data_IF_687332390469
#
_entry.id   IF_687332390469
#
_cell.length_a   1.000
_cell.length_b   1.000
_cell.length_c   1.000
_cell.angle_alpha   90.00
_cell.angle_beta   90.00
_cell.angle_gamma   90.00
#
_symmetry.space_group_name_H-M   'P 1'
#
loop_
_entity.id
_entity.type
_entity.pdbx_description
1 polymer ?
#
# COMPACT_ATOMS: atom_id res chain seq x y z
N UNK A 1 -37.45 -22.71 44.09
CA UNK A 1 -37.70 -21.86 43.10
C UNK A 1 -37.25 -20.42 42.93
N UNK A 2 -37.03 -20.26 43.94
CA UNK A 2 -36.11 -18.67 44.29
C UNK A 2 -34.73 -18.65 44.12
N UNK A 3 -34.42 -19.98 44.59
CA UNK A 3 -32.97 -20.84 44.02
C UNK A 3 -32.55 -21.26 42.67
N UNK A 4 -33.02 -21.13 41.85
CA UNK A 4 -33.77 -21.38 40.81
C UNK A 4 -33.69 -20.11 40.04
N UNK A 5 -34.51 -19.66 40.20
CA UNK A 5 -34.44 -18.11 39.52
C UNK A 5 -33.31 -16.74 39.54
N UNK A 6 -32.63 -17.30 41.14
CA UNK A 6 -31.38 -16.17 41.05
C UNK A 6 -30.23 -16.92 40.34
N UNK A 7 -30.11 -18.59 40.29
CA UNK A 7 -28.70 -19.20 39.19
C UNK A 7 -29.13 -18.97 37.70
N UNK A 8 -30.59 -19.01 37.29
CA UNK A 8 -31.15 -18.80 35.77
C UNK A 8 -30.71 -16.90 35.64
N UNK A 9 -31.26 -16.16 36.55
CA UNK A 9 -30.81 -14.25 36.57
C UNK A 9 -28.54 -14.66 36.56
N UNK A 10 -28.42 -15.29 37.44
CA UNK A 10 -26.82 -15.09 37.60
C UNK A 10 -26.80 -15.69 35.73
N UNK A 11 -27.27 -16.75 35.42
CA UNK A 11 -26.53 -17.21 34.02
C UNK A 11 -26.85 -16.33 32.77
N UNK A 12 -28.00 -15.51 33.15
CA UNK A 12 -28.55 -14.48 32.18
C UNK A 12 -27.69 -13.47 32.04
N UNK A 13 -27.04 -13.19 33.10
CA UNK A 13 -26.36 -11.61 33.27
C UNK A 13 -24.88 -12.10 33.01
N UNK A 14 -24.19 -13.34 33.33
CA UNK A 14 -23.34 -13.85 32.78
C UNK A 14 -23.37 -14.30 31.00
N UNK A 15 -24.41 -14.24 30.78
CA UNK A 15 -24.48 -14.51 29.33
C UNK A 15 -24.72 -12.96 28.59
N UNK A 16 -25.16 -11.69 29.33
CA UNK A 16 -24.98 -10.66 28.90
C UNK A 16 -23.84 -9.58 28.83
N UNK A 17 -22.92 -10.70 29.39
CA UNK A 17 -21.11 -9.59 28.98
C UNK A 17 -20.83 -9.66 27.71
N UNK A 18 -21.38 -9.65 26.82
CA UNK A 18 -20.48 -8.99 25.39
C UNK A 18 -19.23 -8.55 25.63
N UNK A 19 -18.13 -8.85 25.47
CA UNK A 19 -16.37 -8.27 26.05
C UNK A 19 -16.50 -7.17 24.91
N UNK A 20 -16.38 -6.13 25.65
CA UNK A 20 -16.54 -4.81 25.02
C UNK A 20 -15.16 -4.65 24.12
N UNK A 21 -15.25 -4.34 22.68
CA UNK A 21 -14.51 -4.66 21.53
C UNK A 21 -13.82 -3.00 21.58
N UNK A 22 -12.78 -3.35 21.12
CA UNK A 22 -11.95 -2.23 21.20
C UNK A 22 -11.00 -1.81 19.80
N UNK A 23 -11.74 -0.34 18.65
CA UNK A 23 -10.80 -0.17 17.58
C UNK A 23 -9.88 0.91 17.78
N UNK A 24 -8.21 0.11 16.91
CA UNK A 24 -7.13 1.29 17.10
C UNK A 24 -7.21 1.42 15.75
N UNK A 25 -7.44 3.12 15.08
CA UNK A 25 -7.22 3.71 14.04
C UNK A 25 -6.29 4.69 14.34
N UNK A 26 -4.91 4.27 13.06
CA UNK A 26 -3.69 4.81 13.11
C UNK A 26 -3.45 5.70 11.75
N UNK A 27 -3.48 7.10 11.95
CA UNK A 27 -3.33 8.00 10.38
C UNK A 27 -2.06 7.62 10.24
N UNK A 28 -1.85 8.22 8.74
CA UNK A 28 -1.11 8.62 7.95
C UNK A 28 0.05 9.49 8.37
N UNK A 29 0.78 9.77 8.02
CA UNK A 29 2.18 11.16 8.62
C UNK A 29 3.78 10.40 8.26
N UNK A 30 3.95 9.69 7.37
CA UNK A 30 5.58 8.98 7.63
C UNK A 30 6.22 8.82 8.84
N UNK A 31 7.66 9.17 8.72
CA UNK A 31 8.48 8.97 10.13
C UNK A 31 7.55 9.41 11.50
N UNK A 32 6.66 10.18 11.16
CA UNK A 32 5.75 10.56 12.72
C UNK A 32 4.90 9.72 12.94
N UNK A 33 4.55 8.19 12.02
CA UNK A 33 3.61 7.51 12.79
C UNK A 33 4.78 6.50 13.46
N UNK A 34 6.02 6.38 13.75
CA UNK A 34 6.86 5.82 15.13
C UNK A 34 5.63 5.85 16.08
N UNK A 35 5.27 6.89 16.31
CA UNK A 35 4.84 7.47 18.00
C UNK A 35 3.41 6.23 17.82
N UNK A 36 3.01 5.59 16.82
CA UNK A 36 1.74 4.35 17.35
C UNK A 36 2.51 3.24 17.33
N UNK A 37 3.67 3.17 17.73
CA UNK A 37 4.36 1.66 17.77
C UNK A 37 4.10 1.81 19.67
N UNK A 38 4.74 3.09 19.72
CA UNK A 38 4.50 3.64 21.43
C UNK A 38 3.26 3.70 22.38
N UNK A 39 2.40 3.96 21.82
CA UNK A 39 0.77 3.66 21.84
C UNK A 39 0.26 2.26 22.02
N UNK A 40 0.79 1.82 21.11
CA UNK A 40 0.53 0.10 21.25
C UNK A 40 0.89 -0.48 22.25
N UNK A 41 2.60 -0.05 22.69
CA UNK A 41 3.27 -0.69 23.35
C UNK A 41 2.61 -0.29 24.97
N UNK A 42 2.27 1.05 25.19
CA UNK A 42 1.79 1.32 26.31
C UNK A 42 0.13 0.67 26.73
N UNK A 43 -0.30 0.21 25.65
CA UNK A 43 -2.00 -0.18 25.52
C UNK A 43 -1.91 -2.06 26.17
N UNK A 44 -0.31 -2.45 25.89
CA UNK A 44 -0.25 -3.85 25.36
C UNK A 44 0.18 -4.03 27.20
N UNK A 45 1.44 -3.29 27.77
CA UNK A 45 2.16 -3.07 28.70
C UNK A 45 0.70 -3.01 30.06
N UNK A 46 -0.12 -2.59 29.52
CA UNK A 46 -1.42 -2.63 30.79
C UNK A 46 -2.56 -2.87 30.59
N UNK A 47 -2.66 -3.82 29.57
CA UNK A 47 -3.32 -4.90 29.61
C UNK A 47 -5.03 -4.46 28.61
N UNK A 48 -4.68 -3.27 27.53
CA UNK A 48 -5.47 -2.34 27.03
C UNK A 48 -5.35 -3.26 26.17
N UNK A 49 -6.97 -3.93 25.47
CA UNK A 49 -6.94 -4.86 24.39
C UNK A 49 -7.53 -3.91 23.03
N UNK A 50 -6.68 -4.62 21.82
CA UNK A 50 -6.76 -4.00 20.72
C UNK A 50 -7.18 -5.10 19.70
N UNK A 51 -8.72 -5.24 19.55
CA UNK A 51 -9.70 -5.76 19.05
C UNK A 51 -9.56 -6.04 17.31
N UNK A 52 -9.17 -4.33 16.68
CA UNK A 52 -9.28 -4.07 15.80
C UNK A 52 -8.37 -3.29 15.10
N UNK A 53 -8.31 -3.16 14.09
CA UNK A 53 -6.81 -2.00 13.61
C UNK A 53 -7.45 -1.86 12.22
N UNK A 54 -7.21 -0.17 11.60
CA UNK A 54 -7.01 -0.01 10.29
C UNK A 54 -6.52 1.01 10.79
N UNK A 55 -5.98 1.40 9.50
CA UNK A 55 -4.77 2.34 9.37
C UNK A 55 -4.78 2.99 7.40
N UNK A 56 -3.49 4.31 7.62
CA UNK A 56 -3.45 4.40 6.69
C UNK A 56 -1.72 4.79 6.43
N UNK A 57 -1.47 4.66 5.25
CA UNK A 57 0.07 4.89 5.03
C UNK A 57 0.85 4.14 6.24
N UNK A 58 1.74 5.01 6.96
CA UNK A 58 2.59 4.50 7.70
C UNK A 58 1.41 3.74 8.89
N UNK A 59 0.53 4.53 9.43
CA UNK A 59 -0.37 3.42 10.25
C UNK A 59 -0.83 2.34 9.44
N UNK A 60 -1.10 2.08 8.45
CA UNK A 60 -0.96 0.55 7.40
C UNK A 60 0.01 -0.07 8.03
N UNK A 61 1.25 0.22 7.74
CA UNK A 61 2.58 -0.30 8.09
C UNK A 61 2.73 -0.93 9.56
N UNK A 62 2.55 -0.30 10.66
CA UNK A 62 2.39 -0.18 12.00
C UNK A 62 1.40 -1.28 12.41
N UNK A 63 0.06 -0.55 12.07
CA UNK A 63 -1.13 -1.34 12.23
C UNK A 63 -1.22 -2.72 11.57
N UNK A 64 -0.33 -2.95 10.32
CA UNK A 64 -0.01 -4.52 9.68
C UNK A 64 0.63 -5.06 10.02
N UNK A 65 1.80 -4.98 11.01
CA UNK A 65 3.15 -5.55 11.55
C UNK A 65 2.21 -6.07 12.81
N UNK A 66 1.23 -5.53 13.38
CA UNK A 66 0.39 -5.83 14.98
C UNK A 66 -0.49 -6.86 14.30
N UNK A 67 -1.15 -6.36 13.31
CA UNK A 67 -1.76 -7.45 12.74
C UNK A 67 -1.48 -9.01 12.67
N UNK A 68 -0.16 -8.98 12.37
CA UNK A 68 0.37 -10.34 11.93
C UNK A 68 1.23 -11.03 12.94
N UNK A 69 1.25 -9.99 14.26
CA UNK A 69 1.72 -10.79 15.47
C UNK A 69 2.69 -10.28 15.59
N UNK A 70 3.40 -9.03 15.64
CA UNK A 70 4.19 -8.63 15.78
C UNK A 70 4.61 -8.07 17.00
N UNK A 71 5.11 -7.62 17.99
CA UNK A 71 4.96 -7.07 19.34
C UNK A 71 5.28 -5.79 19.07
N UNK A 72 5.11 -5.06 20.12
CA UNK A 72 6.14 -3.60 19.99
C UNK A 72 7.28 -3.39 19.77
N UNK A 73 7.93 -4.42 20.70
CA UNK A 73 9.30 -4.80 20.24
C UNK A 73 9.76 -5.39 19.40
N UNK A 74 9.44 -5.78 18.63
CA UNK A 74 9.77 -6.45 16.94
C UNK A 74 9.60 -5.55 16.03
N UNK A 75 8.33 -4.61 16.15
CA UNK A 75 8.09 -3.69 15.35
C UNK A 75 9.59 -2.89 15.60
N UNK A 76 10.11 -2.09 16.33
CA UNK A 76 10.70 -1.02 16.44
C UNK A 76 12.63 -1.71 16.16
N UNK A 77 13.01 -2.96 16.55
CA UNK A 77 13.79 -3.67 15.94
C UNK A 77 13.81 -3.61 14.44
N UNK A 78 11.93 -3.63 13.66
CA UNK A 78 12.42 -3.53 12.31
C UNK A 78 12.36 -2.42 11.65
N UNK A 79 11.86 -1.57 12.27
CA UNK A 79 12.03 -0.50 11.86
C UNK A 79 13.91 0.15 12.26
N UNK A 80 14.02 -0.07 13.11
CA UNK A 80 15.17 0.40 13.16
C UNK A 80 16.75 -0.86 13.07
N UNK A 81 16.03 -1.57 12.02
CA UNK A 81 16.60 -2.39 10.80
C UNK A 81 17.19 -1.82 9.70
N UNK A 82 18.38 -2.25 9.12
CA UNK A 82 19.43 -1.59 7.36
C UNK A 82 18.54 -2.03 6.82
N UNK A 83 17.80 -3.33 7.07
CA UNK A 83 16.86 -3.53 5.77
C UNK A 83 15.85 -2.78 5.42
N UNK A 84 14.85 -2.24 6.68
CA UNK A 84 13.89 -0.79 6.46
C UNK A 84 14.61 0.55 6.08
N UNK A 85 15.61 0.60 6.56
CA UNK A 85 16.57 1.62 6.10
C UNK A 85 17.07 1.63 4.50
N UNK A 86 17.37 0.90 4.52
CA UNK A 86 17.49 0.46 2.72
C UNK A 86 16.21 0.62 1.77
N UNK A 87 14.99 0.45 2.32
CA UNK A 87 13.79 0.32 1.72
C UNK A 87 13.28 1.94 1.67
N UNK A 88 13.57 2.90 2.56
CA UNK A 88 13.43 4.04 2.38
C UNK A 88 14.52 4.99 1.68
N UNK A 89 15.46 4.55 1.88
CA UNK A 89 16.95 5.50 1.61
C UNK A 89 16.72 5.21 -0.60
N UNK A 90 16.11 4.20 -0.45
CA UNK A 90 16.23 3.40 -2.16
C UNK A 90 17.95 3.21 -2.73
N UNK A 91 18.62 3.61 -1.74
CA UNK A 91 20.48 3.42 -2.10
C UNK A 91 20.57 2.18 -2.17
N UNK A 92 21.30 1.45 -3.26
CA UNK A 92 21.47 0.28 -3.72
C UNK A 92 22.98 -0.06 -3.51
N UNK A 93 23.05 -0.70 -2.61
CA UNK A 93 24.31 -1.12 -1.82
C UNK A 93 25.20 -1.81 -2.92
N UNK A 94 26.72 -2.08 -2.59
CA UNK A 94 27.50 -2.34 -3.66
C UNK A 94 27.52 -3.95 -3.34
N UNK A 95 27.36 -4.53 -2.39
CA UNK A 95 26.99 -5.96 -2.35
C UNK A 95 25.85 -6.64 -2.93
N UNK A 96 24.98 -5.88 -3.12
CA UNK A 96 23.80 -6.28 -3.81
C UNK A 96 23.56 -6.13 -5.34
N UNK A 97 24.90 -5.06 -5.99
CA UNK A 97 24.98 -4.96 -7.11
C UNK A 97 26.19 -6.16 -7.67
N UNK A 98 25.64 -7.57 -8.98
CA UNK A 98 26.75 -7.91 -9.31
C UNK A 98 28.04 -7.23 -9.38
N UNK A 99 29.21 -7.74 -8.91
CA UNK A 99 30.24 -7.18 -9.52
C UNK A 99 30.63 -6.94 -10.75
N UNK A 100 30.29 -7.59 -11.57
CA UNK A 100 30.74 -7.52 -13.40
C UNK A 100 29.97 -6.42 -13.83
N UNK A 101 28.90 -6.12 -13.51
CA UNK A 101 27.32 -4.95 -13.76
C UNK A 101 27.63 -3.65 -12.83
N UNK A 102 28.96 -3.55 -11.98
CA UNK A 102 28.86 -1.98 -11.26
C UNK A 102 29.64 -1.55 -12.39
N UNK A 103 28.87 -0.01 -12.66
CA UNK A 103 29.65 0.91 -13.28
C UNK A 103 30.77 1.69 -12.24
N UNK A 104 31.60 2.18 -13.33
CA UNK A 104 33.00 2.84 -12.43
C UNK A 104 32.11 3.81 -12.24
N UNK A 105 32.62 4.41 -10.52
CA UNK A 105 32.17 5.81 -10.33
C UNK A 105 32.25 6.85 -11.38
N UNK A 106 31.34 7.69 -12.02
CA UNK A 106 31.20 8.36 -12.77
C UNK A 106 30.79 9.75 -12.11
N UNK A 107 31.54 11.10 -12.40
CA UNK A 107 31.30 12.45 -11.70
C UNK A 107 29.95 12.83 -11.70
N UNK A 108 28.67 12.05 -12.30
CA UNK A 108 27.69 12.62 -12.82
C UNK A 108 26.48 12.82 -11.55
N UNK A 109 26.32 14.18 -11.56
CA UNK A 109 25.30 14.70 -10.43
C UNK A 109 23.44 13.61 -10.71
N UNK A 110 23.80 13.98 -11.77
CA UNK A 110 22.21 12.82 -12.58
C UNK A 110 22.52 12.42 -14.26
N UNK A 111 21.59 11.44 -14.44
CA UNK A 111 21.49 10.82 -15.74
C UNK A 111 20.47 10.94 -16.28
N UNK A 112 19.48 11.41 -17.43
CA UNK A 112 18.60 11.14 -18.17
C UNK A 112 18.77 10.31 -18.95
N UNK A 113 17.91 8.86 -18.71
CA UNK A 113 17.41 7.85 -19.92
C UNK A 113 16.81 8.47 -20.87
N UNK A 114 17.27 8.66 -22.00
CA UNK A 114 16.21 8.86 -22.97
C UNK A 114 15.88 7.31 -23.80
N UNK A 115 14.72 7.29 -24.26
CA UNK A 115 14.63 5.68 -25.18
C UNK A 115 14.34 6.46 -26.68
N UNK A 116 14.90 5.54 -27.79
CA UNK A 116 14.83 6.50 -29.04
C UNK A 116 13.85 5.40 -29.47
N UNK A 117 12.57 5.67 -29.47
CA UNK A 117 11.68 5.04 -29.95
C UNK A 117 11.83 5.51 -31.73
N UNK A 118 11.74 4.36 -32.72
CA UNK A 118 11.52 4.18 -33.92
C UNK A 118 11.15 5.57 -34.65
N UNK A 119 10.30 6.52 -33.64
CA UNK A 119 9.90 8.34 -34.36
C UNK A 119 11.25 8.66 -33.43
N UNK A 120 11.31 9.92 -33.94
CA UNK A 120 12.30 11.08 -33.59
C UNK A 120 10.94 11.70 -32.23
N UNK A 121 10.78 11.15 -31.22
CA UNK A 121 10.63 11.69 -30.42
C UNK A 121 11.19 11.50 -29.34
N UNK A 122 12.03 12.40 -28.69
CA UNK A 122 13.08 12.25 -27.78
C UNK A 122 12.17 12.62 -26.65
N UNK A 123 11.28 11.78 -25.96
CA UNK A 123 10.84 11.64 -24.77
C UNK A 123 11.81 11.63 -23.09
N UNK A 124 12.49 12.36 -22.70
CA UNK A 124 13.07 12.14 -21.63
C UNK A 124 12.28 11.62 -20.63
N UNK A 125 12.88 9.94 -19.96
CA UNK A 125 12.47 9.56 -19.16
C UNK A 125 12.77 10.26 -17.59
N UNK A 126 11.62 11.36 -17.30
CA UNK A 126 11.77 11.59 -15.67
C UNK A 126 11.72 10.38 -14.64
N UNK A 127 12.04 10.52 -13.65
CA UNK A 127 12.20 9.30 -12.79
C UNK A 127 10.82 9.27 -11.92
N UNK A 128 10.19 8.20 -11.85
CA UNK A 128 8.93 8.21 -12.14
C UNK A 128 8.71 8.19 -9.87
N UNK A 129 9.67 8.18 -9.18
CA UNK A 129 9.73 8.34 -7.86
C UNK A 129 11.56 8.86 -7.40
N UNK A 130 11.59 9.28 -6.33
CA UNK A 130 12.87 9.91 -5.79
C UNK A 130 13.49 7.95 -4.93
N UNK A 131 12.48 7.03 -4.66
CA UNK A 131 13.23 5.82 -4.24
C UNK A 131 13.10 5.00 -4.76
N UNK A 132 13.93 4.01 -5.47
CA UNK A 132 14.21 2.75 -5.82
C UNK A 132 13.71 2.03 -5.11
N UNK A 133 12.36 1.37 -6.24
CA UNK A 133 11.59 0.36 -5.25
C UNK A 133 12.12 -1.11 -4.95
N UNK A 134 13.13 -1.13 -5.47
CA UNK A 134 13.60 -2.61 -5.39
C UNK A 134 13.77 -3.49 -4.41
N UNK A 135 14.53 -2.63 -2.96
CA UNK A 135 14.39 -3.29 -1.93
C UNK A 135 12.85 -3.22 -1.19
N UNK A 136 12.43 -2.53 -1.32
CA UNK A 136 10.68 -2.35 -1.10
C UNK A 136 9.99 -3.45 -1.47
N UNK A 137 10.36 -3.85 -2.94
CA UNK A 137 9.13 -4.80 -3.30
C UNK A 137 9.57 -6.09 -2.68
N UNK A 138 11.30 -6.44 -2.25
CA UNK A 138 11.68 -7.66 -2.00
C UNK A 138 11.28 -7.69 -0.61
N UNK A 139 11.14 -6.30 0.51
CA UNK A 139 10.68 -6.98 1.65
C UNK A 139 9.29 -6.97 1.78
N UNK A 140 8.54 -6.48 0.58
CA UNK A 140 7.36 -6.49 1.12
C UNK A 140 7.13 -8.33 0.88
N UNK A 141 7.33 -8.71 -0.13
CA UNK A 141 7.29 -10.18 -0.19
C UNK A 141 7.25 -11.04 1.30
N UNK A 142 8.48 -10.63 1.58
CA UNK A 142 9.54 -11.32 2.89
C UNK A 142 8.78 -11.21 4.10
N UNK A 143 8.03 -9.77 4.42
CA UNK A 143 7.17 -9.61 5.38
C UNK A 143 6.13 -10.16 5.61
N UNK A 144 5.23 -10.31 4.50
CA UNK A 144 4.21 -10.16 4.16
C UNK A 144 3.38 -11.26 4.07
N UNK A 145 4.39 -12.05 2.67
CA UNK A 145 3.78 -13.63 2.01
C UNK A 145 3.22 -14.49 3.46
N UNK A 146 3.74 -14.57 4.69
CA UNK A 146 3.49 -15.90 4.52
C UNK A 146 2.34 -15.46 5.43
N UNK A 147 1.91 -14.28 6.00
CA UNK A 147 0.69 -13.59 6.92
C UNK A 147 -0.68 -13.44 6.15
N UNK A 148 -0.05 -13.48 4.28
CA UNK A 148 -0.93 -13.25 3.57
C UNK A 148 -1.69 -15.07 2.92
N UNK A 149 -1.02 -15.53 3.22
CA UNK A 149 -1.18 -17.17 3.12
C UNK A 149 -1.61 -17.37 4.20
N UNK A 150 -1.56 -17.23 5.41
CA UNK A 150 -2.05 -17.77 6.57
C UNK A 150 -4.02 -17.72 6.64
N UNK A 151 -3.67 -16.38 6.58
CA UNK A 151 -5.44 -15.01 6.67
C UNK A 151 -5.76 -15.94 4.96
N UNK A 152 -5.34 -16.76 4.29
CA UNK A 152 -6.11 -17.10 3.14
C UNK A 152 -6.76 -15.67 2.12
N UNK A 153 -6.17 -14.71 2.53
CA UNK A 153 -6.13 -13.32 1.78
C UNK A 153 -7.73 -12.56 2.93
N UNK A 154 -7.89 -13.18 3.79
CA UNK A 154 -8.92 -12.58 4.04
C UNK A 154 -8.39 -11.71 5.84
N UNK A 155 -8.45 -10.16 5.94
CA UNK A 155 -7.15 -10.01 6.53
C UNK A 155 -8.18 -9.47 7.42
N UNK A 156 -9.72 -10.31 8.17
CA UNK A 156 -10.41 -10.60 9.55
C UNK A 156 -9.71 -11.62 9.87
N UNK A 157 -9.01 -12.63 9.36
CA UNK A 157 -8.61 -13.86 9.83
C UNK A 157 -6.82 -13.73 10.20
N UNK A 158 -6.66 -12.09 10.08
CA UNK A 158 -4.75 -12.19 10.53
C UNK A 158 -5.57 -12.24 12.37
N UNK A 159 -4.05 -12.17 13.06
CA UNK A 159 -3.59 -12.18 14.38
C UNK A 159 -4.70 -10.97 15.25
N UNK A 160 -4.77 -9.68 14.28
CA UNK A 160 -6.08 -8.72 15.43
C UNK A 160 -6.09 -8.41 13.48
N UNK A 161 -7.72 -8.27 13.26
CA UNK A 161 -8.60 -8.36 12.22
C UNK A 161 -7.95 -6.48 11.46
N UNK A 162 -7.50 -6.60 10.56
CA UNK A 162 -7.07 -5.26 9.37
C UNK A 162 -7.85 -4.48 8.62
N UNK A 163 -8.12 -3.32 8.54
CA UNK A 163 -8.01 -2.77 7.36
C UNK A 163 -6.92 -1.87 7.00
N UNK A 164 -6.55 -1.68 5.57
CA UNK A 164 -5.94 -0.32 5.25
C UNK A 164 -6.48 0.23 3.53
N UNK A 165 -5.89 1.38 3.51
CA UNK A 165 -6.82 2.46 2.79
C UNK A 165 -5.29 2.93 1.83
N UNK A 166 -5.69 2.72 0.32
CA UNK A 166 -5.16 3.23 -0.84
C UNK A 166 -6.13 4.08 -1.31
N UNK A 167 -5.68 5.18 -2.57
CA UNK A 167 -6.42 6.23 -3.35
C UNK A 167 -6.04 6.09 -4.77
N UNK A 168 -7.31 5.65 -5.12
CA UNK A 168 -7.89 5.61 -7.04
C UNK A 168 -7.66 7.29 -7.17
N UNK A 169 -6.90 7.84 -8.05
CA UNK A 169 -6.98 9.02 -8.03
C UNK A 169 -7.43 9.76 -9.04
N UNK A 170 -7.32 8.41 -10.17
CA UNK A 170 -8.17 8.79 -11.60
C UNK A 170 -9.99 9.08 -11.00
N UNK A 171 -10.58 7.67 -10.18
CA UNK A 171 -11.60 7.86 -9.83
C UNK A 171 -11.87 8.69 -8.25
N UNK A 172 -10.70 9.59 -8.37
CA UNK A 172 -11.09 10.66 -6.80
C UNK A 172 -11.65 9.88 -5.39
N UNK A 173 -11.48 8.17 -5.63
CA UNK A 173 -12.17 7.70 -4.28
C UNK A 173 -10.99 7.10 -3.33
N UNK A 174 -11.31 6.91 -1.93
CA UNK A 174 -10.53 5.47 -1.65
C UNK A 174 -10.52 4.02 -1.96
N UNK A 175 -9.52 3.72 -1.90
CA UNK A 175 -9.43 1.78 -2.06
C UNK A 175 -9.42 1.67 -0.85
N UNK A 176 -10.14 1.06 -0.56
CA UNK A 176 -10.48 -0.14 1.39
C UNK A 176 -9.91 -1.28 0.92
N UNK A 177 -9.03 -1.80 1.28
CA UNK A 177 -8.42 -3.54 1.38
C UNK A 177 -9.07 -4.13 2.71
N UNK A 178 -10.12 -5.03 2.43
CA UNK A 178 -10.31 -6.47 3.20
C UNK A 178 -9.30 -7.41 3.04
N UNK A 179 -9.59 -7.71 2.12
CA UNK A 179 -8.77 -8.96 1.34
C UNK A 179 -7.64 -8.55 0.18
N UNK A 180 -7.19 -9.96 -0.28
CA UNK A 180 -6.09 -9.36 -1.22
C UNK A 180 -4.66 -10.09 -0.25
N UNK A 181 -3.82 -9.61 -1.33
CA UNK A 181 -2.63 -10.03 -0.71
C UNK A 181 -1.94 -8.74 0.22
N UNK A 182 -1.87 -9.08 1.13
CA UNK A 182 -1.78 -7.69 2.72
C UNK A 182 -0.33 -7.07 2.27
N UNK A 183 0.68 -8.03 1.60
CA UNK A 183 1.98 -6.77 1.11
C UNK A 183 1.73 -5.65 -0.05
N UNK A 184 0.70 -6.30 -0.40
CA UNK A 184 0.53 -5.34 -2.40
C UNK A 184 -0.70 -4.49 -1.47
N UNK A 185 -1.38 -4.34 -0.10
CA UNK A 185 -2.34 -3.49 -0.14
C UNK A 185 -2.10 -2.59 0.91
N UNK A 186 -0.56 -2.86 1.90
CA UNK A 186 0.13 -2.17 2.63
C UNK A 186 0.66 -1.46 1.59
N UNK A 187 1.69 -1.91 1.00
CA UNK A 187 2.53 -1.00 -0.20
C UNK A 187 1.84 0.02 -1.03
N UNK A 188 0.62 -0.58 -1.53
CA UNK A 188 -0.38 0.30 -2.29
C UNK A 188 -0.73 2.10 -1.26
N UNK A 189 -0.82 1.53 0.22
CA UNK A 189 -1.38 2.52 1.25
C UNK A 189 -0.65 3.16 1.28
N UNK A 190 1.16 2.97 0.99
CA UNK A 190 2.26 3.92 1.63
C UNK A 190 2.68 4.61 0.15
N UNK A 191 2.12 4.50 -0.90
CA UNK A 191 2.42 4.61 -1.88
C UNK A 191 2.81 6.15 -2.21
N UNK A 192 3.23 7.47 -1.59
CA UNK A 192 3.27 8.55 -0.96
C UNK A 192 3.60 8.96 -2.54
N UNK A 193 2.83 10.01 -3.61
CA UNK A 193 3.41 10.60 -4.83
C UNK A 193 4.82 11.13 -4.97
N UNK A 194 5.55 10.63 -5.83
CA UNK A 194 7.03 11.34 -6.09
C UNK A 194 8.06 10.78 -5.09
N UNK A 195 7.72 10.32 -4.12
CA UNK A 195 8.52 9.36 -2.98
C UNK A 195 8.97 7.67 -3.40
N UNK A 196 7.64 7.68 -3.62
CA UNK A 196 7.81 6.20 -4.00
C UNK A 196 6.45 5.70 -5.25
N UNK A 197 7.11 4.86 -5.73
CA UNK A 197 6.61 4.15 -7.44
C UNK A 197 4.96 3.79 -6.94
N UNK A 198 3.59 4.44 -7.36
CA UNK A 198 2.61 4.05 -7.00
C UNK A 198 2.51 2.51 -7.78
N UNK A 199 1.48 1.72 -7.28
CA UNK A 199 1.63 0.57 -7.90
C UNK A 199 -0.04 -0.29 -8.20
N UNK A 200 -0.03 -0.88 -9.52
CA UNK A 200 -1.51 -1.06 -9.90
C UNK A 200 -1.99 -2.69 -8.87
N UNK A 201 -2.99 -2.58 -8.21
CA UNK A 201 -4.10 -3.17 -7.70
C UNK A 201 -5.28 -3.89 -8.58
N UNK A 202 -5.97 -4.56 -8.84
CA UNK A 202 -7.13 -5.10 -9.78
C UNK A 202 -7.20 -3.96 -10.67
N UNK A 203 -6.08 -3.51 -11.36
CA UNK A 203 -6.45 -2.80 -12.56
C UNK A 203 -6.59 -1.40 -12.43
N UNK A 204 -6.40 -1.01 -10.89
CA UNK A 204 -6.35 0.51 -10.46
C UNK A 204 -4.83 0.84 -10.38
N UNK A 205 -4.17 2.12 -10.71
CA UNK A 205 -3.09 2.87 -10.07
C UNK A 205 -3.51 3.45 -8.44
N UNK A 206 -2.79 2.71 -7.54
CA UNK A 206 -3.16 2.86 -6.37
C UNK A 206 -2.01 3.80 -5.56
N UNK A 207 -2.81 5.04 -5.26
CA UNK A 207 -1.43 6.26 -3.93
C UNK A 207 -2.03 5.57 -2.70
N UNK A 208 -0.59 6.73 -2.17
CA UNK A 208 -1.21 6.66 -0.54
C UNK A 208 -2.57 7.10 -0.39
N UNK A 209 -3.04 6.61 0.46
CA UNK A 209 -4.75 6.78 1.45
C UNK A 209 -4.92 7.76 1.72
N UNK A 210 -3.72 8.35 2.28
CA UNK A 210 -3.72 10.32 2.66
C UNK A 210 -4.58 11.11 2.00
N UNK A 211 -4.12 10.42 0.50
CA UNK A 211 -4.77 11.45 -0.65
C UNK A 211 -6.59 11.50 -0.30
N UNK A 212 -7.22 10.60 0.36
CA UNK A 212 -8.67 10.84 0.17
C UNK A 212 -9.11 10.50 1.57
N UNK A 213 -8.40 9.69 2.66
CA UNK A 213 -8.93 8.91 3.93
C UNK A 213 -7.79 8.97 4.75
N UNK A 214 -7.03 9.90 5.24
CA UNK A 214 -6.29 9.86 6.30
C UNK A 214 -6.04 9.11 7.71
N UNK A 215 -7.40 9.21 8.05
CA UNK A 215 -7.72 8.78 9.41
C UNK A 215 -9.18 7.83 9.54
N UNK A 216 -8.48 6.48 8.75
CA UNK A 216 -10.07 5.53 8.01
C UNK A 216 -10.48 5.33 9.59
N UNK A 217 -11.54 6.00 10.37
CA UNK A 217 -12.51 5.93 11.68
C UNK A 217 -13.62 5.82 10.85
N UNK A 218 -14.14 5.93 9.65
CA UNK A 218 -15.28 5.46 8.99
C UNK A 218 -14.92 3.93 9.04
N UNK A 219 -14.03 3.94 7.92
CA UNK A 219 -13.86 2.20 8.04
C UNK A 219 -14.10 1.19 9.14
N UNK A 220 -13.18 2.30 10.32
CA UNK A 220 -13.43 1.06 11.71
C UNK A 220 -14.95 1.07 11.96
N UNK A 221 -15.52 2.03 11.72
CA UNK A 221 -16.79 2.12 12.45
C UNK A 221 -17.71 1.40 11.44
N UNK A 222 -17.91 1.27 10.31
CA UNK A 222 -18.67 0.23 9.31
C UNK A 222 -18.28 -1.02 9.23
N UNK A 223 -16.87 -0.98 9.23
CA UNK A 223 -16.28 -3.03 8.89
C UNK A 223 -16.80 -3.43 10.35
N UNK A 224 -16.42 -2.90 11.78
CA UNK A 224 -16.04 -3.67 12.90
C UNK A 224 -17.05 -3.27 13.74
N UNK A 225 -17.38 -2.46 14.11
CA UNK A 225 -18.42 -1.59 14.84
C UNK A 225 -17.63 -1.84 16.19
N UNK A 226 -16.82 -1.16 16.51
CA UNK A 226 -16.40 -1.63 17.84
C UNK A 226 -16.82 -0.64 18.83
N UNK A 227 -16.91 -0.64 20.26
CA UNK A 227 -17.38 -0.27 21.65
C UNK A 227 -17.25 1.01 22.36
N UNK A 228 -15.50 0.80 21.66
CA UNK A 228 -14.65 1.75 22.05
C UNK A 228 -13.72 2.13 21.00
N UNK A 229 -13.63 3.28 20.68
CA UNK A 229 -12.01 3.53 19.00
C UNK A 229 -10.84 4.56 20.45
N UNK A 230 -9.94 3.47 20.08
CA UNK A 230 -8.32 4.59 20.31
C UNK A 230 -7.91 5.33 19.18
N UNK A 231 -7.97 6.58 18.94
CA UNK A 231 -7.70 7.15 17.36
C UNK A 231 -6.03 7.68 17.71
N UNK A 232 -5.13 7.08 16.67
CA UNK A 232 -4.06 8.25 16.88
C UNK A 232 -3.51 8.72 15.80
N UNK A 233 -3.20 10.06 15.67
CA UNK A 233 -3.45 11.22 14.89
C UNK A 233 -1.85 12.01 14.86
N UNK A 234 -0.86 11.68 13.54
CA UNK A 234 0.53 12.05 13.97
C UNK A 234 0.44 13.19 12.62
N UNK A 235 -0.66 13.20 11.78
CA UNK A 235 -0.88 14.28 10.72
C UNK A 235 -2.01 15.57 10.99
N UNK A 236 -1.86 16.41 10.24
CA UNK A 236 -2.95 17.08 10.74
C UNK A 236 -3.18 17.77 8.55
N UNK A 237 -4.36 18.67 8.82
CA UNK A 237 -4.78 18.95 7.33
C UNK A 237 -3.68 19.97 6.79
N UNK A 238 -3.17 20.12 6.10
CA UNK A 238 -2.09 21.16 5.09
C UNK A 238 -2.76 22.59 5.47
N UNK A 239 -1.96 23.11 6.21
CA UNK A 239 -1.72 24.56 6.18
C UNK A 239 -1.48 25.07 4.73
N UNK A 240 -1.46 26.27 4.72
CA UNK A 240 -1.13 27.50 3.45
C UNK A 240 0.80 27.11 3.74
N UNK A 241 1.21 26.67 2.68
CA UNK A 241 2.54 25.98 1.73
C UNK A 241 3.41 27.16 2.09
N UNK A 242 4.48 27.00 2.03
CA UNK A 242 5.50 27.79 2.03
C UNK A 242 5.68 28.22 0.55
N UNK A 243 5.91 29.47 -0.36
CA UNK A 243 6.53 29.40 -1.23
C UNK A 243 7.36 28.74 -2.34
N UNK A 244 8.39 28.75 -1.15
CA UNK A 244 9.67 27.80 -1.02
C UNK A 244 9.59 25.72 -1.21
N UNK A 245 8.73 25.37 -0.44
CA UNK A 245 8.25 24.44 -0.53
C UNK A 245 7.31 23.98 -1.75
N UNK A 246 8.25 23.13 -2.82
CA UNK A 246 7.39 22.71 -3.57
C UNK A 246 6.44 21.35 -3.15
N UNK A 247 7.20 20.20 -2.46
CA UNK A 247 6.94 19.01 -1.85
C UNK A 247 5.46 19.46 -1.43
N UNK A 248 5.52 20.65 0.38
CA UNK A 248 4.65 20.64 0.27
C UNK A 248 3.31 21.49 -0.30
N UNK A 249 3.59 21.91 -1.21
CA UNK A 249 2.57 22.52 -2.13
C UNK A 249 1.85 21.72 -3.23
N UNK A 250 2.74 20.79 -3.84
CA UNK A 250 2.24 19.59 -4.17
C UNK A 250 1.13 18.44 -3.13
N UNK A 251 1.39 18.32 -2.12
CA UNK A 251 0.99 17.41 -1.08
C UNK A 251 -0.49 18.61 -0.85
N UNK A 252 -0.58 19.89 -0.74
CA UNK A 252 -1.36 20.16 -0.33
C UNK A 252 -2.88 20.31 -1.95
N UNK A 253 -1.70 20.21 -2.82
CA UNK A 253 -2.69 20.29 -4.32
C UNK A 253 -3.31 18.91 -4.66
N UNK A 254 -2.73 17.61 -4.09
CA UNK A 254 -3.33 16.25 -4.25
C UNK A 254 -4.50 15.77 -3.13
N UNK A 255 -3.91 16.21 -1.49
CA UNK A 255 -4.29 15.26 -0.67
C UNK A 255 -5.81 16.49 -0.05
N UNK A 256 -7.15 15.26 0.40
CA UNK A 256 -8.11 15.86 0.61
C UNK A 256 -7.98 16.15 1.99
N UNK A 257 -9.39 17.27 2.51
CA UNK A 257 -8.64 17.27 3.72
C UNK A 257 -9.58 16.25 4.29
N UNK A 258 -8.89 15.68 5.80
CA UNK A 258 -9.45 14.62 6.41
C UNK A 258 -10.06 14.88 7.51
N UNK A 259 -10.86 14.02 8.04
CA UNK A 259 -11.02 14.11 9.16
C UNK A 259 -11.15 13.66 10.43
N UNK A 260 -10.20 14.18 11.31
CA UNK A 260 -9.56 13.53 12.26
C UNK A 260 -10.30 13.52 13.85
N UNK A 261 -11.69 13.88 13.71
CA UNK A 261 -12.37 13.40 15.01
C UNK A 261 -13.15 12.24 15.00
N UNK A 262 -13.32 11.85 15.92
CA UNK A 262 -13.92 10.61 16.30
C UNK A 262 -15.30 10.80 15.99
N UNK A 263 -16.24 9.98 15.84
CA UNK A 263 -17.77 10.78 15.09
C UNK A 263 -18.47 10.63 16.36
N UNK A 264 -18.26 9.93 17.61
CA UNK A 264 -18.83 9.95 18.59
C UNK A 264 -17.89 9.66 20.39
N UNK A 265 -18.59 9.85 21.43
CA UNK A 265 -18.20 10.75 22.44
C UNK A 265 -17.57 8.85 23.15
N UNK A 266 -17.60 7.88 22.27
CA UNK A 266 -17.14 6.80 23.08
C UNK A 266 -15.89 6.03 21.90
N UNK A 267 -15.01 7.46 22.73
CA UNK A 267 -13.34 7.05 21.74
C UNK A 267 -12.58 8.10 23.05
N UNK A 268 -11.12 8.11 22.49
CA UNK A 268 -10.00 8.65 23.24
C UNK A 268 -9.47 9.41 22.10
N UNK A 269 -8.80 10.22 21.47
CA UNK A 269 -7.83 10.56 20.40
C UNK A 269 -6.56 11.25 21.15
N UNK A 270 -5.66 10.32 20.73
CA UNK A 270 -4.15 10.87 20.54
C UNK A 270 -3.77 11.95 19.75
N UNK A 271 -3.59 12.91 19.69
CA UNK A 271 -3.09 14.05 18.74
C UNK A 271 -1.37 14.67 18.95
N UNK A 272 -0.90 14.61 18.02
CA UNK A 272 0.30 15.17 17.57
C UNK A 272 0.85 15.97 16.57
N UNK A 273 1.65 16.76 17.25
CA UNK A 273 1.99 17.89 16.11
C UNK A 273 3.33 18.22 16.10
N UNK A 274 3.51 17.24 15.27
CA UNK A 274 4.78 16.75 14.64
C UNK A 274 5.58 17.46 13.31
N UNK A 275 4.92 18.36 13.10
CA UNK A 275 5.15 18.63 11.38
C UNK A 275 6.52 19.89 11.40
N UNK A 276 6.39 19.90 12.77
CA UNK A 276 7.72 21.21 12.34
C UNK A 276 9.09 20.69 12.89
N UNK A 277 8.95 19.33 13.36
CA UNK A 277 9.87 19.00 13.90
C UNK A 277 10.29 17.36 13.32
N UNK A 278 9.73 17.07 12.82
CA UNK A 278 9.98 15.90 11.92
C UNK A 278 9.85 15.47 10.52
N UNK A 279 10.51 15.28 10.00
CA UNK A 279 10.10 15.13 8.66
C UNK A 279 9.30 13.87 8.16
N UNK A 280 9.08 13.74 7.14
CA UNK A 280 8.51 12.42 6.12
C UNK A 280 8.98 11.73 6.22
N UNK A 281 10.16 11.23 6.25
CA UNK A 281 11.38 10.09 6.25
C UNK A 281 12.54 10.12 7.08
N UNK A 282 12.28 10.83 8.54
CA UNK A 282 13.11 11.13 9.32
C UNK A 282 13.31 10.19 10.66
N UNK A 283 13.08 8.51 10.28
CA UNK A 283 12.94 7.53 11.10
C UNK A 283 14.35 7.28 11.55
N UNK A 284 15.21 7.87 11.48
CA UNK A 284 16.42 8.09 12.75
C UNK A 284 15.84 8.68 14.10
N UNK A 285 14.84 9.11 14.13
CA UNK A 285 14.13 9.53 15.32
C UNK A 285 13.01 8.42 16.42
N UNK A 286 13.43 6.86 15.91
CA UNK A 286 12.28 6.53 15.86
C UNK A 286 12.10 6.33 17.55
N UNK A 287 13.04 5.66 18.32
CA UNK A 287 13.19 5.99 19.77
C UNK A 287 12.20 6.90 20.34
N UNK A 288 12.72 8.19 20.50
CA UNK A 288 11.86 9.32 20.41
C UNK A 288 10.81 9.21 20.21
N UNK A 289 10.26 9.04 18.89
CA UNK A 289 8.73 8.39 18.53
C UNK A 289 7.82 7.78 19.12
N UNK A 290 8.64 6.49 19.41
CA UNK A 290 8.01 5.60 20.04
C UNK A 290 7.91 6.04 21.73
N UNK A 291 9.11 7.20 22.43
CA UNK A 291 8.41 7.41 23.93
C UNK A 291 7.33 8.20 23.47
N UNK A 292 7.74 9.05 22.91
CA UNK A 292 6.44 10.12 23.06
C UNK A 292 5.12 9.67 22.97
N UNK A 293 4.70 8.19 22.18
CA UNK A 293 4.05 7.99 21.56
C UNK A 293 3.21 6.98 23.46
N UNK A 294 4.11 6.39 24.03
CA UNK A 294 4.14 5.43 24.76
C UNK A 294 3.63 6.61 26.37
N UNK A 295 4.33 7.59 26.12
CA UNK A 295 3.72 8.46 27.20
C UNK A 295 2.28 9.20 27.38
N UNK A 296 2.43 9.74 26.00
CA UNK A 296 1.22 10.17 25.86
C UNK A 296 -0.02 9.42 25.82
N UNK A 297 0.48 8.09 25.70
CA UNK A 297 -1.02 7.32 25.95
C UNK A 297 -0.99 7.36 27.62
N UNK A 298 0.10 6.80 28.75
CA UNK A 298 -0.09 6.80 30.12
C UNK A 298 -0.77 8.02 30.74
N UNK A 299 -0.47 9.03 30.21
CA UNK A 299 -0.88 10.32 30.45
C UNK A 299 -3.24 10.36 30.02
N UNK A 300 -3.30 9.40 29.50
CA UNK A 300 -5.05 9.28 29.17
C UNK A 300 -5.39 7.85 29.49
N UNK A 301 -4.46 6.84 29.87
CA UNK A 301 -4.96 5.59 30.82
C UNK A 301 -6.07 5.12 31.30
N UNK A 302 -5.74 6.11 32.50
CA UNK A 302 -7.07 5.69 33.79
C UNK A 302 -8.48 6.22 32.68
N UNK A 303 -8.37 7.32 32.20
CA UNK A 303 -9.90 7.37 31.48
C UNK A 303 -9.77 6.17 30.15
N UNK A 304 -8.70 5.09 29.84
CA UNK A 304 -9.18 4.64 28.67
C UNK A 304 -9.54 2.84 29.56
N UNK A 305 -9.07 2.86 30.77
CA UNK A 305 -9.63 1.81 32.00
C UNK A 305 -10.62 2.12 32.18
N UNK A 306 -11.22 3.11 32.55
CA UNK A 306 -12.54 3.61 33.01
C UNK A 306 -13.34 2.89 32.03
N UNK A 307 -13.45 3.46 30.60
CA UNK A 307 -14.38 2.90 29.81
C UNK A 307 -14.21 1.51 28.84
N UNK A 308 -12.82 1.00 29.22
CA UNK A 308 -12.72 0.05 29.10
C UNK A 308 -12.27 -1.45 29.74
N UNK A 309 -12.97 -1.90 30.72
CA UNK A 309 -12.91 -2.72 32.35
C UNK A 309 -11.84 -4.01 31.78
N UNK A 310 -12.43 -4.25 30.15
CA UNK A 310 -12.08 -5.56 29.89
C UNK A 310 -10.52 -5.14 30.11
N UNK A 311 -9.48 -6.25 30.33
CA UNK A 311 -8.27 -6.04 30.48
C UNK A 311 -7.83 -8.27 29.61
N UNK A 312 -6.57 -8.02 29.10
CA UNK A 312 -5.71 -9.15 28.33
C UNK A 312 -4.68 -9.01 28.88
N UNK A 313 -4.61 -9.94 29.76
CA UNK A 313 -2.45 -10.01 30.24
C UNK A 313 -1.68 -9.99 29.13
N UNK A 314 -0.42 -9.72 29.31
CA UNK A 314 0.58 -9.72 28.23
C UNK A 314 1.33 -11.08 27.96
N UNK A 315 1.04 -12.09 28.89
CA UNK A 315 1.51 -13.30 28.63
C UNK A 315 0.20 -14.36 27.54
N UNK A 316 -0.73 -13.73 28.35
CA UNK A 316 -2.01 -14.32 27.26
C UNK A 316 -1.66 -14.16 25.88
N UNK A 317 -1.28 -12.78 25.39
CA UNK A 317 -1.41 -12.33 24.38
C UNK A 317 0.36 -12.69 23.41
N UNK A 318 0.92 -12.89 24.39
CA UNK A 318 2.13 -13.41 23.64
C UNK A 318 1.83 -14.94 23.29
N UNK A 319 1.09 -15.79 23.99
CA UNK A 319 0.71 -17.05 23.57
C UNK A 319 -0.15 -17.15 22.38
N UNK A 320 -1.19 -16.17 22.36
CA UNK A 320 -1.75 -16.15 21.17
C UNK A 320 -0.92 -15.34 20.07
N UNK A 321 -0.16 -14.92 19.97
CA UNK A 321 1.18 -14.23 19.11
C UNK A 321 1.69 -15.79 18.33
N UNK A 322 2.43 -16.32 19.61
CA UNK A 322 2.76 -17.74 19.07
C UNK A 322 1.99 -18.70 18.50
N UNK A 323 0.86 -18.82 18.82
CA UNK A 323 -0.44 -19.71 18.03
C UNK A 323 -0.30 -19.26 16.46
N UNK A 324 -0.28 -17.88 16.61
CA UNK A 324 -0.95 -17.45 14.86
C UNK A 324 0.28 -17.43 14.29
N UNK A 325 1.59 -17.69 14.91
CA UNK A 325 2.80 -17.52 14.04
C UNK A 325 3.43 -18.96 14.05
N UNK A 326 3.37 -19.90 14.81
CA UNK A 326 2.92 -21.22 14.48
C UNK A 326 1.92 -21.77 13.02
N UNK A 327 1.08 -20.79 12.71
CA UNK A 327 0.05 -21.54 11.30
C UNK A 327 0.79 -20.86 10.06
N UNK A 328 1.91 -20.00 10.23
CA UNK A 328 2.31 -19.30 9.47
C UNK A 328 3.28 -20.61 8.46
N UNK A 329 2.83 -20.70 6.96
CA UNK A 329 3.90 -21.51 6.06
C UNK A 329 5.10 -21.54 5.62
N UNK A 330 6.10 -22.25 5.83
CA UNK A 330 7.24 -22.05 5.18
C UNK A 330 7.49 -21.22 4.03
N UNK A 331 8.65 -20.61 4.28
CA UNK A 331 9.08 -19.81 2.91
C UNK A 331 9.57 -20.51 1.56
N UNK A 332 9.13 -21.34 1.03
CA UNK A 332 9.12 -22.27 0.03
C UNK A 332 8.00 -21.74 -0.90
N UNK A 333 8.28 -21.20 -2.00
CA UNK A 333 7.45 -20.92 -3.18
C UNK A 333 7.29 -21.97 -4.70
N UNK A 334 6.23 -23.00 -4.30
CA UNK A 334 6.38 -24.25 -5.80
C UNK A 334 6.42 -23.53 -7.05
N UNK A 335 5.41 -22.29 -7.17
CA UNK A 335 5.70 -21.54 -8.77
C UNK A 335 5.76 -20.60 -9.15
N UNK A 336 6.46 -19.86 -9.65
CA UNK A 336 6.28 -18.64 -10.31
C UNK A 336 5.69 -18.55 -11.72
N UNK A 337 4.75 -17.40 -11.86
CA UNK A 337 4.15 -16.86 -12.65
C UNK A 337 4.80 -15.48 -13.15
N UNK A 338 5.21 -15.11 -14.28
CA UNK A 338 5.74 -14.05 -14.70
C UNK A 338 5.10 -13.83 -15.91
N UNK A 339 4.54 -12.33 -16.07
CA UNK A 339 3.21 -11.88 -16.55
C UNK A 339 3.90 -10.14 -17.31
N UNK A 340 4.14 -9.52 -18.03
CA UNK A 340 3.89 -8.24 -18.69
C UNK A 340 5.38 -8.49 -19.83
N UNK A 341 5.76 -9.65 -20.01
CA UNK A 341 7.09 -9.88 -20.66
C UNK A 341 6.77 -10.76 -21.98
N UNK A 342 7.80 -10.59 -23.02
CA UNK A 342 7.64 -11.63 -24.18
C UNK A 342 7.62 -13.05 -23.54
N UNK A 343 7.31 -13.97 -24.39
CA UNK A 343 7.86 -15.21 -23.99
C UNK A 343 9.79 -16.39 -24.15
N UNK A 344 10.74 -15.23 -24.85
CA UNK A 344 11.90 -15.10 -24.67
C UNK A 344 12.11 -14.58 -23.90
N UNK A 345 11.31 -13.21 -22.84
CA UNK A 345 12.25 -12.85 -21.73
C UNK A 345 11.60 -13.89 -20.87
N UNK A 346 10.24 -14.45 -20.89
CA UNK A 346 9.53 -15.08 -19.55
C UNK A 346 10.71 -16.48 -19.89
N UNK A 347 10.75 -16.91 -20.62
CA UNK A 347 11.98 -18.51 -20.39
C UNK A 347 13.42 -17.57 -19.40
N UNK A 348 13.67 -16.50 -20.13
CA UNK A 348 15.31 -16.36 -19.61
C UNK A 348 14.46 -16.02 -17.85
N UNK A 349 13.64 -15.42 -17.70
CA UNK A 349 13.76 -14.95 -15.98
C UNK A 349 12.96 -15.86 -15.65
N UNK A 350 12.55 -17.53 -15.89
CA UNK A 350 12.15 -18.58 -15.45
C UNK A 350 13.29 -19.47 -14.85
N UNK A 351 14.26 -19.28 -15.93
CA UNK A 351 15.62 -19.59 -15.76
C UNK A 351 16.33 -19.48 -14.64
N UNK A 352 16.25 -18.16 -14.65
CA UNK A 352 17.09 -17.26 -13.67
C UNK A 352 16.30 -17.49 -11.97
N UNK A 353 14.91 -17.41 -12.12
CA UNK A 353 14.49 -17.32 -10.44
C UNK A 353 13.88 -18.56 -10.27
N UNK A 354 13.57 -19.67 -11.41
CA UNK A 354 13.41 -21.05 -10.88
C UNK A 354 13.91 -21.96 -11.87
N UNK A 355 15.38 -22.17 -11.63
CA UNK A 355 16.26 -23.41 -12.80
C UNK A 355 15.28 -24.60 -12.70
N UNK A 356 14.62 -25.26 -11.60
CA UNK A 356 14.46 -26.59 -11.67
C UNK A 356 12.78 -26.18 -10.91
N UNK A 357 12.05 -26.39 -12.28
CA UNK A 357 10.41 -26.05 -11.47
C UNK A 357 9.65 -27.71 -11.12
N UNK A 358 10.54 -28.46 -11.15
CA UNK A 358 9.80 -29.84 -9.90
C UNK A 358 9.97 -29.29 -8.63
N UNK A 359 10.96 -28.33 -8.28
CA UNK A 359 11.32 -27.96 -6.77
C UNK A 359 11.14 -26.91 -6.44
N UNK A 360 10.81 -26.47 -5.26
CA UNK A 360 10.08 -25.12 -5.06
C UNK A 360 11.76 -24.51 -4.43
N UNK A 361 11.46 -22.84 -4.85
CA UNK A 361 12.31 -21.66 -4.46
C UNK A 361 12.03 -21.27 -2.76
N UNK A 362 13.22 -21.18 -2.38
CA UNK A 362 13.50 -20.39 -1.09
C UNK A 362 13.69 -19.19 -0.99
N UNK A 363 13.48 -18.69 0.11
CA UNK A 363 13.02 -16.43 -0.06
C UNK A 363 14.62 -16.53 -0.46
N UNK A 364 15.95 -17.71 -0.05
CA UNK A 364 17.19 -16.62 -0.37
C UNK A 364 17.61 -16.84 -1.43
N UNK A 365 17.40 -18.02 -2.10
CA UNK A 365 17.19 -18.28 -3.71
C UNK A 365 16.68 -17.15 -4.23
N UNK A 366 15.24 -17.18 -4.13
CA UNK A 366 14.59 -16.11 -4.42
C UNK A 366 15.10 -14.43 -4.49
N UNK A 367 15.65 -14.25 -3.43
CA UNK A 367 16.75 -13.07 -2.85
C UNK A 367 17.28 -12.67 -4.19
N UNK A 368 18.37 -13.68 -3.65
CA UNK A 368 19.83 -14.00 -4.74
C UNK A 368 19.39 -13.70 -6.11
N UNK A 369 18.77 -14.65 -6.98
CA UNK A 369 18.29 -14.32 -8.27
C UNK A 369 17.29 -13.17 -8.66
N UNK A 370 16.56 -12.58 -7.63
CA UNK A 370 16.16 -11.29 -8.09
C UNK A 370 17.17 -10.13 -8.08
N UNK A 371 18.14 -9.92 -6.87
CA UNK A 371 18.67 -8.87 -7.05
C UNK A 371 19.85 -9.16 -7.94
N UNK A 372 20.47 -10.12 -8.36
CA UNK A 372 21.25 -10.53 -10.00
C UNK A 372 20.13 -10.06 -11.30
N UNK A 373 19.12 -10.54 -11.06
CA UNK A 373 18.44 -9.69 -11.70
C UNK A 373 18.13 -8.44 -12.03
N UNK A 374 17.79 -7.75 -10.88
CA UNK A 374 18.05 -6.11 -11.08
C UNK A 374 18.94 -5.50 -11.00
N UNK A 375 20.33 -6.02 -11.08
CA UNK A 375 21.61 -5.76 -11.17
C UNK A 375 21.70 -5.63 -12.92
N UNK A 376 20.82 -5.96 -13.65
CA UNK A 376 20.97 -5.86 -15.40
C UNK A 376 20.20 -4.68 -15.56
N UNK A 377 21.03 -3.81 -16.63
CA UNK A 377 20.35 -2.68 -17.14
C UNK A 377 19.14 -2.64 -18.10
N UNK A 378 19.35 -4.07 -18.02
CA UNK A 378 18.28 -4.32 -19.60
C UNK A 378 16.61 -4.08 -18.18
N UNK A 379 16.50 -4.87 -17.49
CA UNK A 379 15.28 -4.89 -16.72
C UNK A 379 15.49 -3.42 -15.76
N UNK A 380 14.59 -2.43 -16.09
CA UNK A 380 13.54 -1.72 -15.00
C UNK A 380 12.85 -1.68 -13.57
N UNK A 381 12.32 -3.40 -13.47
CA UNK A 381 11.35 -3.56 -12.42
C UNK A 381 10.83 -4.78 -12.39
N UNK A 382 11.18 -5.44 -11.49
CA UNK A 382 10.35 -6.97 -11.10
C UNK A 382 9.84 -6.50 -9.76
N UNK A 383 8.15 -6.64 -10.03
CA UNK A 383 7.49 -6.56 -8.61
C UNK A 383 7.08 -7.79 -8.88
N UNK A 384 7.33 -8.24 -6.87
CA UNK A 384 6.73 -9.76 -6.41
C UNK A 384 5.82 -9.17 -5.62
N UNK A 385 5.01 -10.73 -6.05
CA UNK A 385 3.20 -10.66 -5.49
C UNK A 385 3.11 -11.99 -5.11
N UNK A 386 2.65 -12.04 -3.78
CA UNK A 386 1.85 -13.41 -3.38
C UNK A 386 0.53 -13.55 -4.17
N UNK A 387 0.51 -15.03 -4.92
CA UNK A 387 -0.69 -15.28 -5.48
C UNK A 387 -1.96 -16.28 -4.81
N UNK A 388 -2.70 -15.74 -4.22
CA UNK A 388 -3.52 -16.31 -3.30
C UNK A 388 -4.81 -17.04 -4.60
N UNK A 389 -4.65 -18.48 -3.97
CA UNK A 389 -5.49 -19.09 -4.59
C UNK A 389 -7.10 -19.34 -3.86
N UNK A 390 -7.30 -18.14 -4.83
CA UNK A 390 -9.13 -18.22 -4.55
C UNK A 390 -9.71 -19.60 -4.81
N UNK A 391 -9.38 -20.57 -4.97
CA UNK A 391 -10.35 -21.65 -5.20
C UNK A 391 -9.67 -23.03 -4.58
N UNK A 392 -10.63 -23.43 -3.83
CA UNK A 392 -11.05 -24.81 -3.24
C UNK A 392 -10.23 -25.61 -3.61
N UNK A 393 -9.55 -26.31 -2.35
CA UNK A 393 -8.64 -27.67 -2.65
C UNK A 393 -7.54 -28.16 -3.63
N UNK A 394 -6.59 -27.53 -3.18
CA UNK A 394 -5.29 -27.95 -3.23
C UNK A 394 -3.70 -27.52 -2.72
N UNK A 395 -3.09 -28.03 -1.42
CA UNK A 395 -2.16 -27.88 -1.15
C UNK A 395 -1.91 -26.50 -0.66
N UNK A 396 -1.55 -26.43 0.45
CA UNK A 396 -0.68 -24.91 1.47
C UNK A 396 0.38 -24.82 0.34
N UNK A 397 0.62 -24.19 -0.30
CA UNK A 397 2.00 -23.74 -0.90
C UNK A 397 2.06 -22.38 -1.49
N UNK A 398 2.68 -21.07 -0.89
CA UNK A 398 2.72 -19.95 -1.50
C UNK A 398 3.08 -20.09 -2.87
N UNK A 399 2.68 -19.14 -3.63
CA UNK A 399 2.58 -18.95 -5.55
C UNK A 399 2.89 -17.63 -5.52
N UNK A 400 4.36 -17.47 -6.03
CA UNK A 400 4.77 -15.72 -6.62
C UNK A 400 4.60 -15.91 -7.94
N UNK A 401 4.12 -14.39 -7.77
CA UNK A 401 3.51 -13.61 -9.10
C UNK A 401 4.62 -12.66 -9.15
N UNK A 402 5.47 -12.81 -10.89
CA UNK A 402 6.36 -11.66 -10.79
C UNK A 402 5.62 -10.53 -12.37
N UNK A 403 5.67 -9.46 -12.03
CA UNK A 403 5.11 -8.51 -12.96
C UNK A 403 6.24 -7.58 -13.38
N UNK A 404 6.40 -7.54 -14.45
CA UNK A 404 7.65 -6.79 -15.13
C UNK A 404 6.96 -5.79 -15.76
N UNK A 405 7.08 -4.41 -15.32
CA UNK A 405 6.70 -3.34 -16.56
C UNK A 405 7.27 -3.05 -17.47
N UNK A 406 6.88 -3.30 -18.70
CA UNK A 406 7.70 -2.69 -19.44
C UNK A 406 6.70 -1.80 -20.62
N UNK A 407 6.96 -0.62 -20.89
CA UNK A 407 6.27 0.07 -21.90
C UNK A 407 4.78 0.25 -21.91
N UNK A 408 4.64 1.31 -21.66
CA UNK A 408 3.49 2.47 -21.87
C UNK A 408 2.93 2.72 -22.60
N UNK A 409 3.63 2.50 -23.65
CA UNK A 409 3.48 2.61 -25.66
C UNK A 409 2.61 1.42 -26.10
N UNK A 410 2.45 0.10 -25.53
CA UNK A 410 2.20 -0.98 -26.07
C UNK A 410 0.50 -1.35 -25.50
N UNK A 411 0.19 -1.08 -24.79
CA UNK A 411 -1.14 -1.17 -24.22
C UNK A 411 -2.16 -0.53 -24.52
N UNK A 412 -2.18 0.22 -25.81
CA UNK A 412 -3.12 0.65 -26.21
C UNK A 412 -4.06 -0.19 -27.50
N UNK A 413 -3.49 -1.23 -27.91
CA UNK A 413 -3.93 -2.31 -28.94
C UNK A 413 -4.24 -3.86 -28.40
N UNK A 414 -4.24 -3.84 -26.73
CA UNK A 414 -4.27 -5.12 -26.12
C UNK A 414 -5.62 -5.47 -25.82
N UNK A 415 -6.31 -4.39 -25.40
CA UNK A 415 -7.63 -4.37 -24.41
C UNK A 415 -9.05 -4.97 -25.68
N UNK A 416 -8.44 -5.27 -27.05
CA UNK A 416 -9.97 -5.76 -27.95
C UNK A 416 -10.11 -7.60 -27.70
N UNK A 417 -8.62 -7.90 -27.50
CA UNK A 417 -8.27 -9.56 -27.34
C UNK A 417 -8.44 -10.39 -26.25
N UNK A 418 -8.85 -9.14 -24.79
CA UNK A 418 -9.20 -10.30 -24.18
C UNK A 418 -10.56 -10.13 -24.05
N UNK A 419 -11.47 -9.42 -24.35
CA UNK A 419 -12.95 -9.66 -24.22
C UNK A 419 -13.57 -10.87 -24.70
N UNK A 420 -12.97 -11.15 -25.73
CA UNK A 420 -12.82 -12.31 -27.21
C UNK A 420 -13.22 -13.23 -26.58
N UNK A 421 -12.19 -13.65 -24.91
CA UNK A 421 -12.56 -14.75 -25.11
C UNK A 421 -13.78 -15.20 -23.73
N UNK A 422 -14.73 -14.08 -23.38
CA UNK A 422 -15.33 -13.99 -22.31
C UNK A 422 -16.95 -13.81 -22.74
N UNK A 423 -17.38 -13.40 -23.97
CA UNK A 423 -18.30 -13.17 -24.98
C UNK A 423 -18.52 -13.92 -26.02
N UNK A 424 -18.95 -14.84 -26.35
CA UNK A 424 -20.01 -15.42 -27.51
C UNK A 424 -20.68 -14.51 -27.94
N UNK A 425 -20.37 -13.58 -28.84
CA UNK A 425 -21.00 -12.32 -29.75
C UNK A 425 -20.68 -12.31 -31.14
N UNK A 426 -21.27 -12.99 -31.63
CA UNK A 426 -21.85 -12.92 -33.45
C UNK A 426 -20.77 -11.86 -34.08
N UNK A 427 -19.89 -12.19 -34.74
CA UNK A 427 -18.93 -11.43 -35.90
C UNK A 427 -19.48 -10.31 -36.17
N UNK A 428 -20.90 -9.96 -36.45
CA UNK A 428 -21.49 -8.76 -37.31
C UNK A 428 -21.97 -7.55 -36.38
N UNK A 429 -21.59 -7.77 -34.84
CA UNK A 429 -21.75 -6.59 -33.80
C UNK A 429 -20.50 -5.82 -33.83
N UNK A 430 -19.66 -7.00 -34.26
CA UNK A 430 -18.12 -6.03 -33.83
C UNK A 430 -18.21 -4.87 -35.07
N UNK A 431 -18.46 -5.26 -36.37
CA UNK A 431 -18.42 -4.17 -37.31
C UNK A 431 -19.04 -3.42 -37.37
N UNK A 432 -20.44 -3.56 -36.59
CA UNK A 432 -21.38 -2.32 -36.41
C UNK A 432 -20.82 -1.14 -35.51
N UNK A 433 -20.33 -1.58 -34.50
CA UNK A 433 -19.53 -0.92 -33.40
C UNK A 433 -17.88 -0.01 -34.02
N UNK A 434 -17.77 -0.33 -34.93
CA UNK A 434 -16.12 -0.20 -35.64
C UNK A 434 -16.51 1.30 -36.27
N UNK A 435 -17.69 0.37 -37.16
CA UNK A 435 -18.08 1.92 -38.18
C UNK A 435 -18.64 2.87 -37.32
N UNK A 436 -19.50 2.72 -36.48
CA UNK A 436 -19.78 3.83 -35.32
C UNK A 436 -18.94 4.73 -35.07
N UNK A 437 -17.87 3.81 -34.35
CA UNK A 437 -16.95 4.71 -33.63
C UNK A 437 -15.72 5.51 -35.13
N UNK A 438 -15.43 4.71 -36.35
CA UNK A 438 -15.54 5.97 -37.45
C UNK A 438 -15.67 6.68 -37.69
N UNK A 439 -17.20 6.43 -38.03
CA UNK A 439 -18.42 8.21 -38.17
C UNK A 439 -18.00 9.07 -37.11
N UNK A 440 -17.87 8.65 -35.70
CA UNK A 440 -17.58 9.78 -34.26
C UNK A 440 -16.49 10.37 -35.00
N UNK A 441 -15.16 9.55 -35.19
CA UNK A 441 -14.43 10.75 -35.51
C UNK A 441 -14.09 11.15 -36.16
N UNK A 442 -14.82 10.93 -37.94
CA UNK A 442 -14.63 12.07 -39.09
C UNK A 442 -15.80 13.31 -38.82
N UNK A 443 -16.99 12.78 -37.74
CA UNK A 443 -17.56 13.79 -37.53
C UNK A 443 -16.60 14.96 -36.17
N UNK A 444 -15.98 14.36 -35.49
CA UNK A 444 -14.66 15.30 -34.96
C UNK A 444 -13.84 15.88 -35.37
N UNK A 445 -13.08 15.31 -36.82
CA UNK A 445 -12.26 15.99 -37.52
C UNK A 445 -12.74 17.00 -38.47
N UNK A 446 -14.03 17.01 -38.72
CA UNK A 446 -14.62 18.14 -39.77
C UNK A 446 -15.15 18.81 -38.77
N UNK A 447 -15.99 18.96 -37.37
CA UNK A 447 -15.76 19.91 -36.40
C UNK A 447 -14.58 20.77 -36.17
N UNK A 448 -13.23 20.25 -36.14
CA UNK A 448 -12.14 20.58 -35.57
C UNK A 448 -11.54 21.46 -37.01
N UNK A 449 -12.03 20.90 -38.21
CA UNK A 449 -11.33 21.66 -39.32
C UNK A 449 -12.80 23.04 -39.19
N UNK A 450 -13.63 22.97 -39.26
CA UNK A 450 -14.63 24.22 -39.31
C UNK A 450 -14.08 25.34 -38.10
N UNK A 451 -14.14 24.53 -37.43
CA UNK A 451 -13.21 25.71 -36.08
C UNK A 451 -12.20 26.26 -36.22
N UNK A 452 -10.92 25.50 -36.87
CA UNK A 452 -9.42 26.16 -37.11
C UNK A 452 -9.68 26.92 -38.99
N UNK A 453 -10.84 26.89 -39.60
CA UNK A 453 -11.06 27.85 -40.71
C UNK A 453 -11.88 29.22 -40.30
N UNK A 454 -12.43 28.86 -39.49
CA UNK A 454 -13.28 30.07 -38.48
C UNK A 454 -12.33 31.17 -38.05
N UNK A 455 -11.33 30.37 -36.99
CA UNK A 455 -10.33 30.90 -36.48
C UNK A 455 -9.40 32.01 -37.53
N UNK A 456 -8.92 31.32 -38.49
CA UNK A 456 -7.97 31.68 -39.26
C UNK A 456 -8.51 32.94 -40.46
N UNK A 457 -10.05 32.73 -40.61
CA UNK A 457 -10.67 34.23 -41.19
C UNK A 457 -11.26 35.15 -40.28
N UNK A 458 -11.28 34.89 -38.54
CA UNK A 458 -11.09 35.84 -37.71
C UNK A 458 -9.97 36.59 -37.42
N UNK A 459 -8.59 35.27 -37.87
CA UNK A 459 -7.51 36.37 -37.32
C UNK A 459 -6.88 37.28 -38.95
N UNK A 460 -7.90 36.82 -40.18
CA UNK A 460 -7.35 37.98 -41.30
C UNK A 460 -8.61 39.38 -41.15
N UNK A 461 -9.88 39.23 -40.34
CA UNK A 461 -9.98 40.32 -40.59
C UNK A 461 -9.66 41.06 -39.18
N UNK A 462 -8.60 40.40 -38.16
CA UNK A 462 -8.36 41.39 -37.23
C UNK A 462 -6.83 42.11 -37.40
N UNK A 463 -6.44 41.41 -38.73
CA UNK A 463 -5.56 42.09 -39.22
C UNK A 463 -5.76 43.21 -40.76
N UNK A 464 -6.93 43.14 -41.06
CA UNK A 464 -7.42 44.47 -41.61
C UNK A 464 -8.33 45.32 -40.78
N UNK A 465 -8.17 45.15 -39.73
CA UNK A 465 -8.67 46.18 -38.74
C UNK A 465 -7.60 47.03 -38.13
N UNK A 466 -6.14 46.71 -38.48
CA UNK A 466 -5.00 46.94 -37.59
C UNK A 466 -4.50 48.29 -38.97
N UNK A 467 -4.81 47.95 -40.09
CA UNK A 467 -3.79 49.29 -41.54
C UNK A 467 -5.40 49.54 -42.21
N UNK A 468 -6.51 50.09 -41.50
CA UNK A 468 -7.21 51.24 -41.20
C UNK A 468 -7.59 52.72 -40.42
#
# INVERSE_FOLDING_TARGET
MKRVVTYLLCLLVCLSASAQKVGLVLSGGGAKGLTHIGIIHALEDNGVPIDYITGTSIGAVIGSLYAMGYSPQEMMEFITSDEFHRCYSGILEKDDVYFIKRNDPTPELFSVKSTIADSLDFAPTLPTSLVNPVYMNMLVLERYSQASAACEGDFSRLFVPFRCVASNVYEKRPIIFRRGDLGMAVRASMSFPFVFKPIEVDGNLAFDGGIFNNFPVDIMKDDFHPDFIIGSVVSQNSQRPDPNDIVGQVETMITARSNYALPDTNGILLRFDLNKEISLLEFDKAQYLHDLGYSATLEVLDSIKARVPRQVAVDSLNKQREQFKATLPPFVFSHIYIHGVTESQRQYLKNELQPDESKGVTLDELRSAYFRLMSDNTISEIRLQHLLQLRQQLHRHPRLLLLKQHQQHKLRLQHPLQLRQQLHLHPRLLLLKQHQQHKLRLQHLLQLRQQLHLHSRLLLLKQHQQHS
#
